data_IF_498900516238
#
_entry.id   IF_498900516238
#
_cell.length_a   1.000
_cell.length_b   1.000
_cell.length_c   1.000
_cell.angle_alpha   90.00
_cell.angle_beta   90.00
_cell.angle_gamma   90.00
#
_symmetry.space_group_name_H-M   'P 1'
#
loop_
_entity.id
_entity.type
_entity.pdbx_description
1 polymer ?
#
# COMPACT_ATOMS: atom_id res chain seq x y z
N UNK A 1 21.78 -10.52 1.92
CA UNK A 1 20.64 -11.09 3.02
C UNK A 1 20.67 -9.57 4.04
N UNK A 2 22.06 -8.41 4.44
CA UNK A 2 21.82 -7.26 4.95
C UNK A 2 20.72 -6.14 4.80
N UNK A 3 20.19 -6.36 3.18
CA UNK A 3 19.18 -5.14 3.18
C UNK A 3 17.59 -5.73 3.70
N UNK A 4 17.56 -6.41 4.28
CA UNK A 4 15.71 -6.73 4.79
C UNK A 4 15.68 -6.06 6.01
N UNK A 5 17.08 -5.44 7.02
CA UNK A 5 16.56 -4.92 8.31
C UNK A 5 15.68 -3.31 8.05
N UNK A 6 16.26 -2.77 7.15
CA UNK A 6 15.92 -1.38 6.59
C UNK A 6 14.53 -1.40 5.79
N UNK A 7 14.23 -2.47 5.40
CA UNK A 7 13.05 -2.11 4.64
C UNK A 7 12.05 -2.47 5.69
N UNK A 8 11.16 -1.14 5.58
CA UNK A 8 9.84 -1.86 6.72
C UNK A 8 8.71 -2.84 6.14
N UNK A 9 8.81 -3.20 7.18
CA UNK A 9 8.09 -5.05 6.95
C UNK A 9 6.57 -4.91 6.53
N UNK A 10 5.80 -3.13 6.88
CA UNK A 10 4.42 -2.87 6.28
C UNK A 10 4.01 -3.63 4.88
N UNK A 11 5.31 -3.21 3.75
CA UNK A 11 5.44 -2.97 2.62
C UNK A 11 6.17 -4.39 1.75
N UNK A 12 6.06 -5.68 2.48
CA UNK A 12 6.93 -6.78 2.95
C UNK A 12 5.92 -7.75 2.79
N UNK A 13 6.09 -9.16 1.93
CA UNK A 13 5.39 -10.39 1.80
C UNK A 13 5.58 -10.80 3.20
N UNK A 14 4.49 -11.24 3.82
CA UNK A 14 4.35 -12.41 5.19
C UNK A 14 5.26 -13.21 5.27
N UNK A 15 6.45 -13.45 4.51
CA UNK A 15 7.67 -14.09 4.73
C UNK A 15 8.71 -13.77 5.04
N UNK A 16 8.59 -12.42 4.33
CA UNK A 16 9.75 -11.30 4.99
C UNK A 16 9.36 -11.11 6.11
N UNK A 17 8.54 -11.06 6.71
CA UNK A 17 7.99 -10.21 7.97
C UNK A 17 8.47 -11.40 8.71
N UNK A 18 8.04 -12.72 8.47
CA UNK A 18 8.56 -14.15 9.04
C UNK A 18 9.68 -14.13 9.55
N UNK A 19 10.75 -14.31 8.47
CA UNK A 19 11.87 -14.19 8.28
C UNK A 19 12.79 -13.46 9.71
N UNK A 20 12.15 -11.93 9.17
CA UNK A 20 12.73 -10.75 10.05
C UNK A 20 12.68 -11.36 11.86
N UNK A 21 11.29 -11.42 11.84
CA UNK A 21 11.09 -11.25 13.53
C UNK A 21 12.01 -13.02 13.68
N UNK A 22 11.80 -14.34 13.24
CA UNK A 22 12.62 -15.37 13.21
C UNK A 22 14.10 -14.80 14.16
N UNK A 23 14.57 -13.68 13.47
CA UNK A 23 16.21 -13.20 13.32
C UNK A 23 16.24 -12.16 14.73
N UNK A 24 15.22 -12.08 15.19
CA UNK A 24 14.79 -10.98 16.54
C UNK A 24 16.05 -11.40 17.36
N UNK A 25 15.25 -12.58 18.12
CA UNK A 25 16.51 -13.00 19.31
C UNK A 25 17.88 -13.05 19.28
N UNK A 26 17.83 -13.37 17.86
CA UNK A 26 19.79 -13.59 17.53
C UNK A 26 20.53 -12.15 17.70
N UNK A 27 19.47 -11.13 16.67
CA UNK A 27 19.51 -9.66 16.64
C UNK A 27 20.05 -8.83 18.13
N UNK A 28 18.98 -8.97 18.38
CA UNK A 28 18.52 -8.55 19.88
C UNK A 28 20.45 -9.22 20.75
N UNK A 29 20.58 -9.95 21.11
CA UNK A 29 21.66 -10.67 21.83
C UNK A 29 22.73 -10.21 21.00
N UNK A 30 23.47 -9.85 19.37
CA UNK A 30 24.47 -9.61 18.80
C UNK A 30 24.25 -8.02 19.07
N UNK A 31 23.60 -7.17 19.58
CA UNK A 31 23.84 -6.17 19.98
C UNK A 31 24.35 -5.56 21.27
N UNK A 32 23.80 -6.48 22.38
CA UNK A 32 24.03 -6.57 23.39
C UNK A 32 25.08 -6.67 24.11
N UNK A 33 26.19 -7.01 23.58
CA UNK A 33 27.44 -8.16 23.75
C UNK A 33 28.73 -6.15 23.93
N UNK A 34 29.03 -6.43 25.15
CA UNK A 34 29.93 -5.23 25.07
C UNK A 34 29.77 -3.60 25.36
N UNK A 35 29.54 -3.55 26.15
CA UNK A 35 29.48 -1.69 26.77
C UNK A 35 30.98 -1.48 27.58
N UNK A 36 31.85 -0.84 26.97
CA UNK A 36 32.94 -0.33 27.50
C UNK A 36 32.40 0.85 28.58
N UNK A 37 33.32 0.83 29.62
CA UNK A 37 33.03 1.77 30.48
C UNK A 37 33.38 3.49 30.34
N UNK A 38 32.87 4.44 30.58
CA UNK A 38 33.08 5.60 30.26
C UNK A 38 35.02 5.94 30.61
N UNK A 39 35.76 6.58 29.90
CA UNK A 39 35.70 7.01 28.12
C UNK A 39 35.39 6.02 27.20
N UNK A 40 35.57 4.57 27.70
CA UNK A 40 35.81 4.02 26.42
C UNK A 40 34.62 3.39 25.59
N UNK A 41 33.56 3.43 26.04
CA UNK A 41 32.31 3.71 25.68
C UNK A 41 32.06 4.21 24.62
N UNK A 42 32.73 5.73 24.43
CA UNK A 42 33.08 6.44 23.45
C UNK A 42 33.71 6.25 22.06
N UNK A 43 34.21 5.38 21.73
CA UNK A 43 35.31 4.57 21.18
C UNK A 43 34.47 3.31 20.49
N UNK A 44 33.55 2.78 21.17
CA UNK A 44 32.44 1.62 20.78
C UNK A 44 30.65 1.66 20.84
N UNK A 45 30.76 3.27 20.56
CA UNK A 45 29.23 3.60 20.50
C UNK A 45 28.60 3.28 19.21
N UNK A 46 27.91 1.69 18.69
CA UNK A 46 27.28 1.94 18.13
C UNK A 46 26.04 2.33 17.40
N UNK A 47 25.50 3.80 18.33
CA UNK A 47 24.81 4.23 17.61
C UNK A 47 24.36 4.91 15.25
N UNK A 48 23.68 4.03 15.62
CA UNK A 48 23.54 4.99 14.47
C UNK A 48 21.86 4.51 13.96
N UNK A 49 21.66 5.52 12.90
CA UNK A 49 19.82 5.56 12.21
C UNK A 49 19.79 3.96 11.74
N UNK A 50 20.58 3.28 11.18
CA UNK A 50 19.97 2.63 10.88
C UNK A 50 19.73 1.15 11.72
N UNK A 51 20.72 1.58 12.87
CA UNK A 51 20.17 0.71 14.11
C UNK A 51 19.22 0.76 14.50
N UNK A 52 18.47 2.12 15.24
CA UNK A 52 17.11 2.27 15.41
C UNK A 52 16.39 1.80 14.20
N UNK A 53 16.13 1.92 13.42
CA UNK A 53 15.75 1.92 11.96
C UNK A 53 15.16 -0.13 11.97
N UNK A 54 16.47 -0.32 12.06
CA UNK A 54 16.16 -1.64 11.98
C UNK A 54 15.18 -2.61 13.56
N UNK A 55 16.18 -1.72 14.31
CA UNK A 55 14.52 -1.91 15.99
C UNK A 55 13.13 -2.19 15.84
N UNK A 56 13.04 -0.85 14.96
CA UNK A 56 11.46 -0.41 14.63
C UNK A 56 10.81 -1.85 13.81
N UNK A 57 11.62 -1.94 12.52
CA UNK A 57 11.34 -2.42 11.86
C UNK A 57 11.11 -4.04 12.27
N UNK A 58 11.97 -4.57 13.18
CA UNK A 58 12.20 -6.01 13.69
C UNK A 58 10.79 -5.54 14.82
N UNK A 59 10.30 -4.49 15.55
CA UNK A 59 9.46 -4.91 16.57
C UNK A 59 8.16 -4.91 15.22
N UNK A 60 8.03 -4.27 14.38
CA UNK A 60 6.74 -3.99 13.57
C UNK A 60 6.44 -5.68 12.97
N UNK A 61 7.69 -5.85 12.64
CA UNK A 61 7.86 -7.51 11.87
C UNK A 61 7.45 -8.48 13.11
N UNK A 62 7.54 -8.72 14.63
CA UNK A 62 7.43 -9.11 15.84
C UNK A 62 5.99 -8.94 15.79
N UNK A 63 5.13 -7.86 15.76
CA UNK A 63 3.69 -7.41 15.95
C UNK A 63 2.82 -8.50 14.48
N UNK A 64 3.05 -8.25 13.64
CA UNK A 64 2.78 -9.24 12.63
C UNK A 64 2.35 -10.14 12.20
N UNK A 65 3.67 -11.04 13.27
CA UNK A 65 3.97 -12.75 13.65
C UNK A 65 3.40 -12.96 14.50
N UNK A 66 2.67 -12.34 15.59
CA UNK A 66 2.52 -12.52 16.85
C UNK A 66 3.69 -12.81 18.09
N UNK A 67 4.87 -12.07 17.45
CA UNK A 67 6.07 -12.98 18.27
C UNK A 67 5.76 -11.63 19.44
N UNK A 68 4.59 -11.39 20.44
CA UNK A 68 4.68 -10.35 21.19
C UNK A 68 5.93 -10.52 22.24
N UNK A 69 6.86 -10.80 22.68
CA UNK A 69 7.56 -11.29 23.86
C UNK A 69 8.93 -10.66 23.22
N UNK A 70 9.12 -10.95 21.88
CA UNK A 70 10.51 -10.46 20.83
C UNK A 70 9.83 -8.50 20.87
N UNK A 71 8.56 -8.41 20.04
CA UNK A 71 8.22 -6.96 19.80
C UNK A 71 8.35 -6.06 21.08
N UNK A 72 7.95 -6.40 22.49
CA UNK A 72 8.30 -5.67 23.78
C UNK A 72 9.80 -5.30 24.21
N UNK A 73 10.72 -6.22 23.81
CA UNK A 73 12.04 -6.00 23.95
C UNK A 73 12.45 -4.98 22.90
N UNK A 74 12.09 -5.13 21.97
CA UNK A 74 12.84 -4.09 21.40
C UNK A 74 11.82 -1.84 21.41
N UNK A 75 10.76 -2.26 21.58
CA UNK A 75 9.73 -0.92 22.15
C UNK A 75 10.58 -0.78 23.89
N UNK A 76 11.10 -1.47 24.42
CA UNK A 76 11.33 -1.41 25.91
C UNK A 76 12.94 -0.36 25.37
N UNK A 77 13.60 -1.40 24.27
CA UNK A 77 14.64 -0.32 24.08
C UNK A 77 14.73 0.78 23.45
N UNK A 78 13.75 1.09 22.62
CA UNK A 78 13.73 2.25 22.08
C UNK A 78 12.97 3.36 22.85
N UNK A 79 12.16 2.90 24.22
CA UNK A 79 11.82 3.54 25.15
C UNK A 79 13.02 4.31 25.92
N UNK A 80 13.72 3.50 26.21
CA UNK A 80 14.82 3.62 27.40
C UNK A 80 15.76 4.56 26.82
N UNK A 81 16.13 4.41 25.24
CA UNK A 81 16.78 5.32 24.33
C UNK A 81 16.15 7.00 23.91
N UNK A 82 14.99 6.83 23.58
CA UNK A 82 14.33 7.89 23.13
C UNK A 82 13.28 8.76 24.10
N UNK A 83 12.76 7.70 25.60
CA UNK A 83 11.99 8.90 26.16
C UNK A 83 10.29 8.27 25.88
N UNK A 84 9.47 8.29 26.94
CA UNK A 84 8.33 7.77 26.59
C UNK A 84 7.12 9.00 26.50
N UNK A 85 7.97 10.18 26.13
CA UNK A 85 7.21 11.12 25.59
C UNK A 85 7.69 11.36 24.28
N UNK A 86 8.45 10.67 23.41
CA UNK A 86 8.81 10.23 22.04
C UNK A 86 8.03 10.07 21.34
N UNK A 87 7.33 11.02 20.19
CA UNK A 87 6.05 10.48 19.39
C UNK A 87 5.92 9.21 19.10
N UNK A 88 7.05 8.98 18.55
CA UNK A 88 7.36 7.70 17.50
C UNK A 88 7.48 6.49 18.32
N UNK A 89 8.10 6.66 19.57
CA UNK A 89 7.57 5.90 21.07
C UNK A 89 6.17 5.57 21.46
N UNK A 90 5.59 6.72 21.71
CA UNK A 90 4.62 6.87 22.04
C UNK A 90 3.20 6.05 20.71
N UNK A 91 3.62 6.72 19.70
CA UNK A 91 3.15 5.69 18.18
C UNK A 91 3.27 4.25 18.48
N UNK A 92 4.65 3.46 19.07
CA UNK A 92 4.97 2.34 18.57
C UNK A 92 4.51 1.90 19.83
N UNK A 93 4.41 2.30 20.88
CA UNK A 93 3.57 1.40 22.41
C UNK A 93 2.55 1.41 22.42
N UNK A 94 1.69 2.64 21.46
CA UNK A 94 -0.16 2.09 20.93
C UNK A 94 0.07 1.13 19.85
N UNK A 95 0.96 1.01 18.89
CA UNK A 95 0.58 -0.07 17.91
C UNK A 95 0.93 -1.23 18.35
N UNK A 96 1.83 -1.29 19.78
CA UNK A 96 1.61 -2.65 20.21
C UNK A 96 0.64 -3.45 21.36
N UNK A 97 0.13 -2.07 21.67
CA UNK A 97 -0.89 -1.90 22.54
C UNK A 97 -2.30 -2.90 21.55
N UNK A 98 -2.69 -2.16 20.35
CA UNK A 98 -3.21 -2.32 19.22
C UNK A 98 -3.99 -4.02 19.13
N UNK A 99 -2.08 -4.41 18.84
CA UNK A 99 -1.82 -5.49 18.39
C UNK A 99 -1.36 -6.58 19.06
N UNK A 100 -1.53 -6.03 20.66
CA UNK A 100 -1.84 -7.35 21.85
C UNK A 100 -3.20 -7.31 22.11
N UNK A 101 -3.97 -6.53 22.06
CA UNK A 101 -5.51 -6.78 22.30
C UNK A 101 -6.03 -7.82 21.98
N UNK A 102 -6.72 -8.43 22.85
CA UNK A 102 -7.45 -9.51 22.57
C UNK A 102 -9.07 -9.43 22.55
N UNK A 103 -8.98 -8.34 23.09
CA UNK A 103 -10.91 -8.50 23.05
C UNK A 103 -11.33 -6.81 22.87
N UNK A 104 -12.56 -6.84 22.43
CA UNK A 104 -12.99 -5.41 22.13
C UNK A 104 -12.95 -4.23 23.44
N UNK A 105 -13.37 -4.68 24.33
CA UNK A 105 -12.51 -3.76 25.34
C UNK A 105 -11.21 -3.61 25.60
N UNK A 106 -10.19 -4.09 25.16
CA UNK A 106 -8.80 -3.61 25.12
C UNK A 106 -8.82 -2.62 24.14
N UNK A 107 -9.22 -3.02 23.15
CA UNK A 107 -9.20 -1.94 21.98
C UNK A 107 -9.88 -0.36 22.40
N UNK A 108 -10.93 -0.50 23.19
CA UNK A 108 -11.46 0.81 23.74
C UNK A 108 -11.22 1.53 24.81
N UNK A 109 -9.74 0.23 25.78
CA UNK A 109 -8.85 0.69 26.62
C UNK A 109 -7.53 1.64 26.00
N UNK A 110 -7.72 1.37 24.32
CA UNK A 110 -6.10 2.04 24.05
C UNK A 110 -6.96 3.35 22.83
N UNK A 111 -8.10 3.32 22.46
CA UNK A 111 -8.79 3.88 22.42
C UNK A 111 -8.73 5.79 23.02
N UNK A 112 -9.09 4.92 24.68
CA UNK A 112 -9.19 5.84 25.68
C UNK A 112 -7.79 6.37 25.95
N UNK A 113 -6.74 5.40 25.72
CA UNK A 113 -5.22 6.42 26.09
C UNK A 113 -4.81 7.38 25.38
N UNK A 114 -5.00 7.10 23.79
CA UNK A 114 -4.84 8.04 22.82
C UNK A 114 -6.29 9.61 22.80
N UNK A 115 -7.07 8.98 23.44
CA UNK A 115 -7.71 10.44 24.08
C UNK A 115 -7.05 11.42 25.09
N UNK A 116 -6.24 10.61 25.92
CA UNK A 116 -6.21 11.47 27.35
C UNK A 116 -4.36 11.89 27.05
N UNK A 117 -3.48 11.41 25.91
CA UNK A 117 -2.53 11.65 25.25
C UNK A 117 -2.94 12.68 24.01
N UNK A 118 -3.83 12.63 23.52
CA UNK A 118 -4.64 13.70 22.84
C UNK A 118 -5.39 15.30 23.71
N UNK A 119 -5.59 14.71 24.57
CA UNK A 119 -6.28 16.08 25.66
C UNK A 119 -4.99 16.78 26.26
N UNK A 120 -3.57 16.00 26.30
CA UNK A 120 -2.84 16.58 27.01
C UNK A 120 -2.39 17.50 25.92
N UNK A 121 -1.53 16.52 24.49
CA UNK A 121 -1.10 17.15 23.49
C UNK A 121 -1.69 17.33 21.97
N UNK A 122 -2.49 18.11 21.67
CA UNK A 122 -3.65 17.38 20.41
C UNK A 122 -2.56 17.95 19.10
N UNK A 123 -1.73 18.22 19.36
CA UNK A 123 -0.76 18.53 18.02
C UNK A 123 -0.31 16.96 17.95
N UNK A 124 0.35 15.65 18.67
CA UNK A 124 0.69 14.86 18.10
C UNK A 124 0.40 13.92 17.26
N UNK A 125 0.99 14.24 15.95
CA UNK A 125 0.46 13.80 14.50
C UNK A 125 0.09 12.45 14.79
N UNK A 126 1.11 11.89 15.13
CA UNK A 126 1.60 10.22 15.08
C UNK A 126 -0.01 9.69 15.84
N UNK A 127 -0.22 9.99 16.88
CA UNK A 127 -1.00 9.92 17.89
C UNK A 127 -2.72 9.47 16.82
N UNK A 128 -2.79 10.89 16.12
CA UNK A 128 -4.07 11.20 15.46
C UNK A 128 -4.30 9.96 14.21
N UNK A 129 -2.91 9.51 13.86
CA UNK A 129 -3.06 8.56 12.41
C UNK A 129 -3.22 7.14 13.43
N UNK A 130 -2.90 6.60 14.37
CA UNK A 130 -3.26 5.87 14.75
C UNK A 130 -4.44 5.82 15.42
N UNK A 131 -5.19 6.31 16.02
CA UNK A 131 -6.39 6.52 16.47
C UNK A 131 -7.25 6.30 14.77
N UNK A 132 -7.13 7.16 13.86
CA UNK A 132 -8.19 6.74 12.77
C UNK A 132 -7.93 5.53 12.51
N UNK A 133 -6.33 5.24 12.36
CA UNK A 133 -6.28 3.41 11.80
C UNK A 133 -7.03 2.44 13.06
N UNK A 134 -7.29 3.10 14.34
CA UNK A 134 -7.61 2.24 15.20
C UNK A 134 -9.05 1.98 15.11
N UNK A 135 -9.84 2.86 14.43
CA UNK A 135 -11.07 2.80 14.43
C UNK A 135 -11.50 2.16 13.17
N UNK A 136 -10.85 2.62 12.27
CA UNK A 136 -10.70 1.35 10.98
C UNK A 136 -10.58 -0.09 11.39
N UNK A 137 -10.24 -0.23 11.87
CA UNK A 137 -9.71 -1.83 12.62
C UNK A 137 -10.89 -1.96 13.38
N UNK A 138 -11.79 -1.76 14.26
CA UNK A 138 -12.88 -2.03 14.91
C UNK A 138 -13.98 -1.47 13.94
N UNK A 139 -13.87 -1.40 12.79
CA UNK A 139 -14.98 -1.30 11.70
C UNK A 139 -16.27 -0.26 12.03
N UNK A 140 -15.49 1.27 12.77
CA UNK A 140 -15.71 2.15 12.93
C UNK A 140 -15.93 3.37 11.70
N UNK A 141 -16.07 2.60 10.93
CA UNK A 141 -15.03 3.45 9.49
C UNK A 141 -15.88 4.83 8.91
N UNK A 142 -17.12 5.04 9.77
CA UNK A 142 -17.11 6.03 9.51
C UNK A 142 -16.82 7.39 10.13
N UNK A 143 -16.22 7.26 11.39
CA UNK A 143 -15.58 8.14 12.57
C UNK A 143 -14.35 7.84 11.93
N UNK A 144 -13.98 6.83 11.20
CA UNK A 144 -12.21 6.99 10.43
C UNK A 144 -12.35 7.55 9.59
N UNK A 145 -13.21 7.95 8.53
CA UNK A 145 -13.45 9.26 7.53
C UNK A 145 -13.27 10.36 8.07
N UNK A 146 -14.14 10.78 9.36
CA UNK A 146 -14.17 11.92 9.65
C UNK A 146 -12.58 12.62 10.23
N UNK A 147 -11.72 11.24 11.32
CA UNK A 147 -10.67 11.15 11.73
C UNK A 147 -9.75 11.82 11.03
N UNK A 148 -9.49 11.11 9.40
CA UNK A 148 -8.71 11.28 8.53
C UNK A 148 -8.89 12.70 7.83
N UNK A 149 -10.04 12.94 7.47
CA UNK A 149 -10.30 14.51 6.95
C UNK A 149 -10.13 15.84 7.79
N UNK A 150 -10.25 15.33 9.58
CA UNK A 150 -9.72 16.22 10.15
C UNK A 150 -7.99 16.31 9.87
N UNK A 151 -7.67 15.25 10.06
CA UNK A 151 -6.29 15.26 9.88
C UNK A 151 -5.87 16.00 8.18
N UNK A 152 -6.59 15.86 7.40
CA UNK A 152 -5.87 16.60 6.50
C UNK A 152 -6.58 18.19 6.00
N UNK A 153 -7.52 18.06 6.87
CA UNK A 153 -7.74 19.64 6.91
C UNK A 153 -6.34 20.81 7.92
N UNK A 154 -6.02 19.97 8.38
CA UNK A 154 -4.77 20.37 9.63
C UNK A 154 -2.98 20.29 8.44
N UNK A 155 -3.05 19.42 7.81
CA UNK A 155 -2.10 18.43 7.41
C UNK A 155 -2.09 18.26 5.52
N UNK A 156 -2.91 18.87 4.65
CA UNK A 156 -3.40 18.81 3.59
C UNK A 156 -2.43 17.90 2.66
N UNK A 157 -0.83 17.66 3.04
CA UNK A 157 -0.19 17.52 2.28
C UNK A 157 0.29 16.10 2.48
N UNK A 158 0.14 15.37 3.62
CA UNK A 158 0.42 14.08 4.44
C UNK A 158 -0.46 12.93 3.31
N UNK A 159 0.81 12.75 2.28
CA UNK A 159 0.42 11.90 1.15
C UNK A 159 0.07 10.47 2.04
N UNK A 160 0.48 10.06 3.15
CA UNK A 160 -0.09 8.77 3.65
C UNK A 160 -1.78 8.81 4.32
N UNK A 161 -2.17 9.54 5.09
CA UNK A 161 -3.66 10.04 4.88
C UNK A 161 -4.37 10.40 4.03
N UNK A 162 -3.72 10.79 2.84
CA UNK A 162 -4.88 10.59 1.20
C UNK A 162 -5.00 9.25 1.02
N UNK A 163 -4.30 8.18 0.87
CA UNK A 163 -3.92 7.42 0.83
C UNK A 163 -4.52 6.35 1.87
N UNK A 164 -4.86 6.31 2.73
CA UNK A 164 -5.57 5.47 3.28
C UNK A 164 -6.65 6.27 3.63
N UNK A 165 -7.07 6.98 3.66
CA UNK A 165 -8.92 7.91 3.19
C UNK A 165 -9.26 7.45 1.52
N UNK A 166 -8.32 7.20 0.66
CA UNK A 166 -9.14 6.47 -0.18
C UNK A 166 -8.97 4.87 -0.82
N UNK A 167 -8.28 4.32 0.33
CA UNK A 167 -8.84 2.91 0.59
C UNK A 167 -10.17 2.64 1.35
N UNK A 168 -10.30 3.76 2.35
CA UNK A 168 -11.63 3.56 3.48
C UNK A 168 -12.67 3.97 2.46
N UNK A 169 -12.21 4.98 1.54
CA UNK A 169 -13.54 5.11 0.12
C UNK A 169 -13.76 3.81 -0.70
N UNK A 170 -13.24 3.21 -1.00
CA UNK A 170 -13.20 2.03 -1.78
C UNK A 170 -14.10 0.95 -0.77
N UNK A 171 -13.83 0.78 0.19
CA UNK A 171 -14.76 -0.18 1.16
C UNK A 171 -15.76 0.74 1.56
N UNK A 172 -16.38 1.73 1.27
CA UNK A 172 -17.44 2.29 1.36
C UNK A 172 -18.71 2.07 0.03
N UNK A 173 -17.79 1.93 -0.84
CA UNK A 173 -18.07 2.30 -2.16
C UNK A 173 -17.94 3.66 -3.21
N UNK A 174 -17.44 4.44 -2.17
CA UNK A 174 -17.45 5.97 -2.76
C UNK A 174 -16.42 6.15 -3.85
N UNK A 175 -16.25 5.95 -5.00
CA UNK A 175 -15.28 5.67 -5.74
C UNK A 175 -14.91 6.90 -6.07
N UNK A 176 -15.39 7.82 -6.38
CA UNK A 176 -15.28 9.30 -6.72
C UNK A 176 -14.61 9.68 -5.53
N UNK A 177 -14.48 9.54 -4.21
CA UNK A 177 -14.03 10.49 -3.62
C UNK A 177 -12.56 9.77 -3.54
N UNK A 178 -12.74 8.06 -3.85
CA UNK A 178 -11.36 7.09 -3.73
C UNK A 178 -10.74 8.12 -4.53
N UNK A 179 -10.81 8.23 -6.17
CA UNK A 179 -10.44 8.55 -6.82
C UNK A 179 -9.71 9.86 -6.47
N UNK A 180 -10.52 10.96 -6.32
CA UNK A 180 -9.91 12.50 -5.75
C UNK A 180 -9.04 12.30 -4.72
N UNK A 181 -8.87 11.48 -3.68
CA UNK A 181 -7.75 11.32 -2.41
C UNK A 181 -6.67 10.63 -3.39
N UNK A 182 -6.98 9.59 -4.62
CA UNK A 182 -5.67 9.03 -5.04
C UNK A 182 -5.22 10.06 -5.97
N UNK A 183 -5.72 10.93 -6.82
CA UNK A 183 -5.18 12.46 -7.37
C UNK A 183 -4.06 12.95 -6.54
N UNK A 184 -4.75 13.27 -4.94
CA UNK A 184 -3.83 14.38 -4.51
C UNK A 184 -3.16 13.15 -3.96
N UNK A 185 -2.77 12.38 -3.83
CA UNK A 185 -1.44 11.37 -3.46
C UNK A 185 -0.44 11.74 -4.67
N UNK A 186 -1.10 11.34 -6.23
CA UNK A 186 -0.06 11.87 -7.27
C UNK A 186 -0.02 12.81 -7.54
N UNK A 187 -0.26 14.38 -6.74
CA UNK A 187 -0.01 15.52 -6.92
C UNK A 187 1.51 15.67 -6.21
N UNK A 188 1.54 14.37 -5.03
CA UNK A 188 2.89 15.51 -4.18
C UNK A 188 3.66 13.74 -4.46
N UNK A 189 3.20 12.44 -4.95
CA UNK A 189 3.85 11.71 -5.52
C UNK A 189 3.98 10.66 -7.26
N UNK A 190 4.09 12.19 -7.95
CA UNK A 190 3.85 11.92 -9.23
C UNK A 190 3.94 10.72 -9.58
N UNK A 191 5.78 10.16 -9.71
CA UNK A 191 6.02 8.90 -9.83
C UNK A 191 5.58 7.53 -9.25
N UNK A 192 4.72 7.63 -8.34
CA UNK A 192 4.32 6.29 -7.21
C UNK A 192 3.44 5.27 -8.49
N UNK A 193 4.09 4.43 -9.58
CA UNK A 193 3.39 3.71 -10.41
C UNK A 193 2.80 2.73 -9.55
N UNK A 194 2.74 2.65 -7.87
CA UNK A 194 1.51 1.44 -7.66
C UNK A 194 0.38 2.78 -7.25
N UNK A 195 0.41 4.31 -6.66
CA UNK A 195 -0.95 4.70 -6.51
C UNK A 195 -1.09 4.97 -8.10
N UNK A 196 -0.58 5.15 -9.19
CA UNK A 196 -1.25 5.20 -10.48
C UNK A 196 -1.56 4.07 -11.18
N UNK A 197 -1.15 2.43 -10.83
CA UNK A 197 -2.17 1.47 -10.87
C UNK A 197 -3.30 1.00 -9.98
N UNK A 198 -3.32 1.85 -8.90
CA UNK A 198 -4.27 1.66 -7.62
C UNK A 198 -5.47 2.51 -8.04
N UNK A 199 -5.19 3.81 -8.70
CA UNK A 199 -5.80 4.41 -9.34
C UNK A 199 -6.58 4.05 -10.26
N UNK A 200 -5.91 3.54 -11.12
CA UNK A 200 -6.47 2.74 -12.35
C UNK A 200 -7.59 1.42 -12.23
N UNK A 201 -7.02 0.71 -10.80
CA UNK A 201 -8.18 -0.41 -9.86
C UNK A 201 -9.62 0.40 -9.98
N UNK A 202 -9.68 1.90 -9.37
CA UNK A 202 -10.49 2.50 -8.69
C UNK A 202 -11.30 2.63 -9.93
N UNK A 203 -10.62 3.55 -10.67
CA UNK A 203 -11.71 3.66 -11.78
C UNK A 203 -12.36 2.53 -12.60
N UNK A 204 -11.38 1.62 -12.75
CA UNK A 204 -11.85 0.23 -13.21
C UNK A 204 -13.19 -0.42 -12.68
N UNK A 205 -13.53 0.21 -11.20
CA UNK A 205 -14.60 -0.47 -10.40
C UNK A 205 -15.69 0.43 -10.53
N UNK A 206 -15.19 1.70 -10.65
CA UNK A 206 -16.32 2.49 -10.95
C UNK A 206 -16.81 2.28 -12.35
N UNK A 207 -16.01 2.36 -13.44
CA UNK A 207 -16.24 2.15 -14.57
C UNK A 207 -17.49 0.59 -14.68
N UNK A 208 -16.78 0.10 -14.20
CA UNK A 208 -17.75 -1.98 -14.10
C UNK A 208 -19.37 -1.74 -13.57
N UNK A 209 -19.51 -0.29 -12.82
CA UNK A 209 -20.28 -0.06 -12.41
C UNK A 209 -21.44 0.96 -12.94
N UNK A 210 -20.92 1.91 -13.33
CA UNK A 210 -21.28 2.91 -14.56
C UNK A 210 -21.62 1.85 -15.93
N UNK A 211 -22.75 2.72 -16.76
CA UNK A 211 -23.58 2.33 -17.32
C UNK A 211 -23.50 3.58 -18.68
N UNK A 212 -23.33 2.80 -20.25
CA UNK A 212 -23.47 4.11 -21.22
C UNK A 212 -22.21 4.92 -21.10
N UNK A 213 -22.18 6.12 -21.87
CA UNK A 213 -21.15 6.91 -22.60
C UNK A 213 -19.75 7.20 -21.20
N UNK A 214 -20.35 7.16 -19.82
CA UNK A 214 -19.64 7.55 -19.09
C UNK A 214 -18.75 6.33 -18.65
N UNK A 215 -19.14 5.37 -18.75
CA UNK A 215 -18.05 3.59 -18.91
C UNK A 215 -16.94 3.83 -19.48
N UNK A 216 -17.31 4.20 -21.12
CA UNK A 216 -16.13 3.92 -22.22
C UNK A 216 -15.27 5.27 -21.56
N UNK A 217 -15.73 6.35 -21.11
CA UNK A 217 -14.70 7.27 -20.62
C UNK A 217 -13.53 6.67 -19.37
N UNK A 218 -14.13 6.30 -18.31
CA UNK A 218 -13.66 6.14 -16.67
C UNK A 218 -12.75 4.68 -17.21
N UNK A 219 -13.27 3.85 -18.01
CA UNK A 219 -12.16 2.68 -18.81
C UNK A 219 -11.26 2.79 -19.64
N UNK A 220 -11.46 3.93 -20.09
CA UNK A 220 -10.12 4.31 -21.33
C UNK A 220 -9.07 5.35 -19.94
N UNK A 221 -9.60 6.11 -18.75
CA UNK A 221 -8.52 6.64 -18.10
C UNK A 221 -8.39 5.59 -17.06
N UNK A 222 -9.36 4.87 -16.76
CA UNK A 222 -8.29 3.53 -16.02
C UNK A 222 -7.16 2.77 -17.16
N UNK A 223 -7.17 2.38 -18.16
CA UNK A 223 -6.90 1.93 -18.95
C UNK A 223 -4.76 2.67 -19.41
N UNK A 224 -5.22 4.40 -19.25
CA UNK A 224 -3.90 5.18 -19.32
C UNK A 224 -3.23 5.44 -17.64
N UNK A 225 -3.92 4.98 -16.65
CA UNK A 225 -3.39 4.92 -15.55
C UNK A 225 -2.60 3.77 -15.19
N UNK A 226 -2.93 2.90 -15.73
CA UNK A 226 -2.23 1.34 -15.76
C UNK A 226 -1.01 1.39 -17.08
N UNK A 227 -1.25 2.22 -18.11
CA UNK A 227 -0.15 2.45 -19.18
C UNK A 227 1.01 3.32 -18.15
N UNK A 228 0.30 4.56 -17.56
CA UNK A 228 1.79 4.69 -16.46
C UNK A 228 2.08 4.44 -15.72
N UNK A 229 1.26 3.38 -15.02
CA UNK A 229 2.41 2.67 -14.00
C UNK A 229 3.72 0.94 -14.66
N UNK A 230 3.18 1.14 -15.90
CA UNK A 230 4.04 0.28 -16.30
C UNK A 230 5.19 1.42 -17.16
N UNK A 231 4.93 1.97 -17.63
CA UNK A 231 5.88 3.31 -17.76
C UNK A 231 6.75 3.46 -17.26
N UNK A 232 6.66 3.92 -15.83
CA UNK A 232 7.81 3.96 -14.24
C UNK A 232 8.10 3.16 -14.04
N UNK A 233 7.18 1.63 -14.39
CA UNK A 233 7.65 0.41 -13.75
C UNK A 233 7.41 -0.74 -14.60
N UNK A 234 8.55 -1.30 -15.64
CA UNK A 234 7.84 -1.82 -16.56
C UNK A 234 8.08 -3.48 -15.58
N UNK A 235 7.94 -3.79 -14.59
CA UNK A 235 8.07 -4.76 -14.15
C UNK A 235 7.03 -5.28 -13.15
N UNK A 236 6.23 -4.42 -13.01
CA UNK A 236 4.89 -4.06 -12.12
C UNK A 236 3.80 -5.24 -12.66
N UNK A 237 3.70 -6.32 -12.30
CA UNK A 237 2.87 -7.06 -12.43
C UNK A 237 1.33 -6.37 -12.14
N UNK A 238 1.01 -6.52 -11.31
CA UNK A 238 -0.10 -5.53 -10.93
C UNK A 238 -0.75 -4.37 -11.83
N UNK A 239 0.30 -3.65 -12.47
CA UNK A 239 0.03 -2.88 -13.49
C UNK A 239 -0.54 -3.26 -14.81
N UNK A 240 0.47 -4.34 -15.25
CA UNK A 240 -0.16 -4.95 -16.60
C UNK A 240 -1.38 -5.81 -16.57
N UNK A 241 -1.62 -6.39 -14.82
CA UNK A 241 -2.70 -7.49 -14.80
C UNK A 241 -4.07 -6.37 -14.93
N UNK A 242 -4.18 -5.57 -14.37
CA UNK A 242 -5.03 -4.31 -14.31
C UNK A 242 -4.75 -3.81 -16.17
N UNK A 243 -4.04 -3.15 -16.71
CA UNK A 243 -3.91 -2.86 -17.76
C UNK A 243 -4.46 -4.01 -19.09
N UNK A 244 -4.45 -5.24 -18.48
CA UNK A 244 -5.30 -6.50 -19.77
C UNK A 244 -6.76 -6.38 -18.81
N UNK A 245 -7.22 -6.76 -17.72
CA UNK A 245 -8.54 -6.12 -17.51
C UNK A 245 -9.05 -5.00 -17.83
N UNK A 246 -8.49 -3.92 -17.73
CA UNK A 246 -9.15 -2.58 -18.29
C UNK A 246 -9.22 -2.45 -19.72
N UNK A 247 -8.52 -2.93 -21.11
CA UNK A 247 -8.52 -3.28 -22.40
C UNK A 247 -9.26 -4.05 -22.60
N UNK A 248 -8.96 -5.71 -21.90
CA UNK A 248 -10.35 -6.25 -22.71
C UNK A 248 -11.63 -5.82 -22.36
N UNK A 249 -11.59 -5.27 -21.13
CA UNK A 249 -13.66 -4.57 -21.09
C UNK A 249 -13.50 -3.68 -22.01
N UNK A 250 -12.96 -2.42 -22.45
CA UNK A 250 -12.91 -1.55 -23.17
C UNK A 250 -12.97 -1.83 -24.45
N UNK A 251 -13.03 -2.98 -25.18
CA UNK A 251 -12.79 -3.82 -26.12
C UNK A 251 -14.12 -4.09 -26.31
N UNK A 252 -14.64 -4.65 -25.28
CA UNK A 252 -16.27 -5.24 -25.21
C UNK A 252 -16.90 -4.07 -25.41
N UNK A 253 -16.56 -2.88 -24.87
CA UNK A 253 -17.72 -1.81 -24.89
C UNK A 253 -17.55 -0.85 -26.53
N UNK A 254 -16.23 -1.14 -26.96
CA UNK A 254 -15.81 -0.73 -27.93
C UNK A 254 -16.52 -1.31 -29.38
N UNK A 255 -16.30 -2.88 -29.13
CA UNK A 255 -17.40 -3.31 -30.19
C UNK A 255 -18.99 -3.11 -30.35
N UNK A 256 -19.68 -3.05 -29.28
CA UNK A 256 -20.92 -3.22 -28.86
C UNK A 256 -21.66 -1.11 -29.40
N UNK A 257 -20.44 -0.80 -29.27
CA UNK A 257 -20.73 0.97 -29.31
C UNK A 257 -20.43 1.18 -31.12
N UNK A 258 -21.66 0.82 -31.60
CA UNK A 258 -21.56 1.36 -33.29
C UNK A 258 -21.78 2.95 -33.75
N UNK A 259 -21.66 3.97 -32.47
CA UNK A 259 -21.65 5.03 -32.59
C UNK A 259 -20.87 6.37 -31.79
N UNK A 260 -19.63 5.90 -31.10
CA UNK A 260 -18.98 6.58 -30.76
C UNK A 260 -17.77 7.02 -30.53
N UNK A 261 -17.17 6.83 -31.73
CA UNK A 261 -16.04 6.98 -32.64
C UNK A 261 -15.62 8.42 -32.84
N UNK A 262 -16.17 9.38 -31.72
CA UNK A 262 -16.30 11.04 -31.75
C UNK A 262 -16.38 11.17 -30.69
N UNK A 263 -15.36 11.16 -29.59
CA UNK A 263 -15.38 11.78 -28.67
C UNK A 263 -13.88 12.66 -29.13
N UNK A 264 -13.80 14.16 -29.32
CA UNK A 264 -12.68 14.60 -29.60
C UNK A 264 -12.05 15.12 -28.42
N UNK A 265 -10.67 15.11 -28.50
CA UNK A 265 -9.97 15.75 -27.34
C UNK A 265 -10.80 16.95 -27.01
N UNK A 266 -10.93 17.38 -25.82
CA UNK A 266 -11.42 19.02 -25.55
C UNK A 266 -10.13 19.03 -24.51
N UNK A 267 -9.24 20.44 -25.73
CA UNK A 267 -8.06 20.75 -24.57
C UNK A 267 -8.29 22.13 -23.46
N UNK A 268 -9.94 22.14 -23.48
CA UNK A 268 -9.67 22.92 -22.07
C UNK A 268 -10.31 21.96 -20.73
N UNK A 269 -10.71 21.09 -21.18
CA UNK A 269 -10.99 20.65 -20.15
C UNK A 269 -10.04 18.99 -19.77
N UNK A 270 -9.02 18.91 -20.71
CA UNK A 270 -7.66 18.17 -20.78
C UNK A 270 -8.58 17.31 -20.72
N UNK A 271 -9.33 16.40 -21.45
CA UNK A 271 -10.41 15.12 -21.81
C UNK A 271 -9.42 14.97 -23.06
N UNK A 272 -9.11 13.24 -22.95
CA UNK A 272 -8.38 13.05 -24.07
C UNK A 272 -9.11 12.38 -24.71
N UNK A 273 -8.88 11.99 -26.29
CA UNK A 273 -9.76 11.59 -27.04
C UNK A 273 -9.97 9.65 -26.80
N UNK A 274 -10.83 9.34 -27.17
CA UNK A 274 -11.39 8.18 -27.13
C UNK A 274 -10.56 7.09 -27.98
N UNK A 275 -9.62 6.17 -27.05
CA UNK A 275 -8.99 5.22 -27.74
C UNK A 275 -9.32 4.90 -28.87
N UNK A 276 -8.74 4.35 -30.33
CA UNK A 276 -8.99 3.40 -31.17
C UNK A 276 -8.36 2.14 -30.79
N UNK A 277 -9.71 0.89 -31.90
CA UNK A 277 -9.66 -0.58 -31.16
C UNK A 277 -7.75 -1.24 -31.55
N UNK A 278 -7.67 -0.57 -32.33
CA UNK A 278 -6.36 -1.00 -33.20
C UNK A 278 -4.83 -0.66 -31.80
N UNK A 279 -5.76 0.63 -31.08
CA UNK A 279 -4.39 1.13 -30.15
C UNK A 279 -4.89 -0.11 -28.97
N UNK A 280 -6.22 -0.01 -28.21
CA UNK A 280 -6.25 -0.86 -27.25
C UNK A 280 -5.80 -2.73 -27.41
N UNK A 281 -6.42 -3.23 -28.45
CA UNK A 281 -6.23 -4.16 -29.03
C UNK A 281 -4.17 -4.37 -28.73
N UNK A 282 -3.58 -3.51 -29.23
CA UNK A 282 -2.19 -3.70 -28.84
C UNK A 282 -1.53 -3.87 -27.64
N UNK A 283 -2.45 -2.46 -26.73
CA UNK A 283 -2.33 -2.48 -25.44
C UNK A 283 -2.55 -3.78 -24.76
N UNK A 284 -3.61 -4.90 -24.62
CA UNK A 284 -4.03 -6.24 -24.37
C UNK A 284 -2.97 -7.30 -24.61
N UNK A 285 -2.66 -6.97 -26.06
CA UNK A 285 -1.45 -8.23 -26.43
C UNK A 285 -0.03 -7.71 -25.43
N UNK A 286 0.47 -6.82 -25.38
CA UNK A 286 1.23 -6.41 -24.64
C UNK A 286 1.18 -6.46 -23.31
N UNK A 287 0.29 -6.37 -22.74
CA UNK A 287 0.10 -6.92 -21.28
C UNK A 287 -0.12 -8.39 -21.24
N UNK A 288 -0.58 -8.83 -21.98
CA UNK A 288 -0.82 -10.61 -21.91
C UNK A 288 0.51 -11.31 -22.00
N UNK A 289 1.22 -10.56 -23.09
CA UNK A 289 2.57 -11.08 -23.37
C UNK A 289 3.81 -10.84 -22.33
N UNK A 290 3.53 -9.85 -21.63
CA UNK A 290 3.95 -9.08 -20.70
C UNK A 290 4.21 -10.36 -19.33
N UNK A 291 2.78 -10.48 -18.76
CA UNK A 291 1.67 -11.27 -18.09
C UNK A 291 2.53 -13.04 -17.75
N UNK A 292 2.64 -13.39 -19.02
CA UNK A 292 3.22 -14.78 -19.83
C UNK A 292 4.25 -14.43 -19.55
N UNK A 293 5.34 -13.77 -19.59
CA UNK A 293 7.06 -13.88 -19.38
C UNK A 293 7.09 -13.54 -17.87
N UNK A 294 6.25 -12.86 -16.76
CA UNK A 294 6.28 -13.03 -15.60
C UNK A 294 6.16 -14.03 -14.98
N UNK A 295 5.12 -15.17 -15.44
CA UNK A 295 4.27 -16.06 -14.89
C UNK A 295 5.32 -17.14 -15.27
N UNK A 296 6.15 -17.23 -16.58
CA UNK A 296 6.75 -18.12 -16.54
C UNK A 296 8.04 -18.35 -16.03
N UNK A 297 8.76 -17.49 -15.75
CA UNK A 297 9.79 -16.65 -15.15
C UNK A 297 9.73 -17.03 -13.69
N UNK A 298 8.73 -16.50 -13.23
CA UNK A 298 8.64 -16.48 -11.69
C UNK A 298 8.79 -18.16 -11.39
N UNK A 299 7.84 -18.79 -12.46
CA UNK A 299 7.45 -20.54 -12.20
C UNK A 299 9.01 -21.22 -12.41
N UNK A 300 9.92 -20.72 -13.20
CA UNK A 300 10.88 -21.29 -13.10
C UNK A 300 12.29 -21.44 -12.11
N UNK A 301 11.52 -20.01 -11.42
CA UNK A 301 12.58 -19.73 -9.96
C UNK A 301 13.83 -19.62 -10.55
N UNK A 302 13.37 -18.18 -11.84
CA UNK A 302 14.76 -17.57 -12.63
C UNK A 302 15.48 -16.29 -11.45
N UNK A 303 16.48 -15.94 -11.93
CA UNK A 303 17.13 -15.04 -10.95
C UNK A 303 16.91 -13.78 -11.00
N UNK A 304 16.57 -12.67 -10.19
CA UNK A 304 16.17 -11.88 -10.33
C UNK A 304 14.66 -11.41 -10.95
N UNK A 305 13.82 -12.61 -10.63
CA UNK A 305 12.16 -12.63 -10.76
C UNK A 305 11.85 -12.99 -9.81
N UNK A 306 12.22 -12.81 -8.30
CA UNK A 306 11.75 -13.37 -6.86
C UNK A 306 11.02 -12.59 -6.42
N UNK A 307 10.96 -11.27 -6.64
CA UNK A 307 10.16 -10.30 -6.30
C UNK A 307 8.83 -10.04 -6.03
N UNK A 308 8.22 -10.97 -6.92
CA UNK A 308 6.80 -10.99 -7.24
C UNK A 308 6.08 -11.75 -6.04
N UNK A 309 4.62 -11.51 -5.82
CA UNK A 309 3.26 -11.69 -5.02
C UNK A 309 3.07 -13.15 -5.14
N UNK A 310 3.36 -14.32 -4.48
CA UNK A 310 2.61 -15.64 -4.96
C UNK A 310 1.40 -15.75 -5.70
N UNK A 311 0.75 -14.92 -4.28
CA UNK A 311 -1.35 -14.68 -5.03
C UNK A 311 -1.02 -14.06 -6.22
N UNK A 312 -0.52 -13.19 -6.60
CA UNK A 312 -0.76 -12.67 -7.59
C UNK A 312 -0.05 -12.82 -9.10
N UNK A 313 1.02 -13.83 -8.84
CA UNK A 313 1.59 -14.59 -9.87
C UNK A 313 0.50 -15.31 -10.43
N UNK A 314 -0.31 -16.40 -9.43
CA UNK A 314 -1.41 -17.13 -9.20
C UNK A 314 -2.41 -17.20 -10.25
N UNK A 315 -2.88 -15.40 -9.85
CA UNK A 315 -3.77 -14.58 -10.63
C UNK A 315 -3.87 -14.52 -11.51
N UNK A 316 -2.88 -13.80 -11.91
CA UNK A 316 -1.92 -13.64 -13.10
C UNK A 316 -2.09 -14.99 -14.26
N UNK A 317 -1.54 -16.63 -14.04
CA UNK A 317 -2.18 -17.47 -14.53
C UNK A 317 -3.31 -17.93 -14.66
N UNK A 318 -4.09 -17.44 -13.86
CA UNK A 318 -5.41 -18.34 -13.92
C UNK A 318 -6.10 -16.37 -15.56
N UNK A 319 -5.61 -15.51 -15.29
CA UNK A 319 -6.61 -14.83 -16.32
C UNK A 319 -6.62 -14.93 -17.45
N UNK A 320 -4.90 -15.52 -17.77
CA UNK A 320 -4.34 -15.87 -19.01
C UNK A 320 -4.75 -16.93 -19.70
N UNK A 321 -5.41 -17.93 -18.68
CA UNK A 321 -5.63 -18.91 -19.09
C UNK A 321 -6.96 -19.47 -19.47
N UNK A 322 -8.07 -18.36 -18.84
CA UNK A 322 -9.13 -17.69 -18.84
C UNK A 322 -9.48 -17.48 -20.28
N UNK A 323 -8.51 -16.51 -21.07
CA UNK A 323 -8.43 -16.25 -22.46
C UNK A 323 -8.45 -17.03 -23.41
N UNK A 324 -7.12 -18.07 -22.87
CA UNK A 324 -7.06 -19.22 -23.82
C UNK A 324 -8.82 -20.11 -24.44
N UNK A 325 -9.32 -20.48 -23.26
CA UNK A 325 -10.41 -21.05 -23.06
C UNK A 325 -11.75 -20.43 -23.60
N UNK A 326 -11.61 -19.32 -23.63
CA UNK A 326 -12.34 -18.10 -24.42
C UNK A 326 -12.47 -18.63 -26.04
N UNK A 327 -11.31 -18.40 -26.33
CA UNK A 327 -10.60 -18.92 -28.00
C UNK A 327 -11.15 -20.03 -28.55
N UNK A 328 -10.99 -21.12 -27.51
CA UNK A 328 -11.53 -22.89 -27.92
C UNK A 328 -13.05 -23.41 -27.82
N UNK A 329 -13.82 -22.15 -27.42
CA UNK A 329 -15.12 -22.49 -27.67
C UNK A 329 -15.79 -21.50 -28.97
#
# INVERSE_FOLDING_TARGET
>A
MANSLLMPPSSSEPQNALALSQQAPSFFKSQTSWSLPYPLSLFSNSESQEKWQSYENILIACLRTGDNESAYLYLEELTDRFGETNERVIALRGLYAEATARTPQELDDVMANYEEILKEDPSVFTIRKRRAALLRSMGKTSEAVTALTNLLDTSPTDVETWAELADVYVELGLYEQAIFSLEEVLLFAPNAWNMQAKLGEVLYLSAVRAEGGDQLKTLSESMRRFCRSIELCDYYLRGYYGLKLSTTKLLDVLATSKKSQQAAADPVTGELATPSLAAVTKLNEVATSKLVEIVRRSASGEKDWDGYNAAEVIAARELIEKDVQKIQR
#
